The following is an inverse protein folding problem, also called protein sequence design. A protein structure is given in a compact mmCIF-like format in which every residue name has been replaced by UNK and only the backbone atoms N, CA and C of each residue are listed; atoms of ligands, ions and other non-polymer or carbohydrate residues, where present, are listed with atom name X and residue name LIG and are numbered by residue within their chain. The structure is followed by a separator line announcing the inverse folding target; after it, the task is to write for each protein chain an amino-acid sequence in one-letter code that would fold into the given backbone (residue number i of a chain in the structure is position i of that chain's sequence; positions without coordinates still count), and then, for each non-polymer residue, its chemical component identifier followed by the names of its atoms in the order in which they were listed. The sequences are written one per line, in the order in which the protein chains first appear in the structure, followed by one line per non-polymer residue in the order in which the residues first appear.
data_IF_740935181795
#
_entry.id   IF_740935181795
#
_cell.length_a   1.000
_cell.length_b   1.000
_cell.length_c   1.000
_cell.angle_alpha   90.00
_cell.angle_beta   90.00
_cell.angle_gamma   90.00
#
_symmetry.space_group_name_H-M   'P 1'
#
loop_
_entity.id
_entity.type
_entity.pdbx_description
1 polymer ?
#
# COMPACT_ATOMS: atom_id res chain seq x y z
N UNK A 1 -7.48 -2.27 30.51
CA UNK A 1 -6.33 -1.35 31.10
C UNK A 1 -5.42 -0.54 30.36
N UNK A 2 -5.48 0.27 29.78
CA UNK A 2 -4.52 0.64 28.19
C UNK A 2 -3.36 1.52 29.25
N UNK A 3 -2.12 0.62 28.55
CA UNK A 3 -0.97 1.00 29.14
C UNK A 3 -0.38 1.89 28.39
N UNK A 4 -0.12 2.79 28.78
CA UNK A 4 0.99 4.26 28.24
C UNK A 4 2.43 4.30 28.73
N UNK A 5 3.43 4.10 27.85
CA UNK A 5 4.67 4.13 27.63
C UNK A 5 5.22 5.78 28.21
N UNK A 6 5.83 6.13 29.20
CA UNK A 6 6.39 7.30 29.77
C UNK A 6 7.96 6.56 28.99
N UNK A 7 8.88 7.60 27.99
CA UNK A 7 9.91 7.05 27.48
C UNK A 7 10.65 8.37 27.95
N UNK A 8 11.79 7.91 29.01
CA UNK A 8 13.18 8.77 29.59
C UNK A 8 14.34 9.00 28.62
N UNK A 9 14.52 9.86 27.94
CA UNK A 9 15.26 9.87 27.04
C UNK A 9 16.57 10.81 27.87
N UNK A 10 16.73 10.36 28.95
CA UNK A 10 18.43 10.20 29.65
C UNK A 10 19.81 10.00 28.93
N UNK A 11 20.52 10.69 29.17
CA UNK A 11 22.13 10.18 28.63
C UNK A 11 22.80 9.15 29.56
N UNK A 12 23.66 8.28 29.01
CA UNK A 12 23.80 7.83 27.51
C UNK A 12 22.42 7.36 26.42
N UNK A 13 22.33 7.80 25.50
CA UNK A 13 21.09 6.92 24.81
C UNK A 13 21.83 5.71 24.38
N UNK A 14 21.28 4.48 24.07
CA UNK A 14 21.10 3.43 23.71
C UNK A 14 21.27 3.56 22.24
N UNK A 15 21.92 2.62 21.31
CA UNK A 15 22.47 2.39 20.05
C UNK A 15 21.30 2.94 18.93
N UNK A 16 20.94 3.30 18.20
CA UNK A 16 19.99 4.32 16.76
C UNK A 16 19.12 2.41 17.23
N UNK A 17 19.79 1.50 16.43
CA UNK A 17 18.62 0.26 16.53
C UNK A 17 18.17 -0.01 17.65
N UNK A 18 18.41 0.07 18.73
CA UNK A 18 17.45 -0.35 19.75
C UNK A 18 16.48 1.00 20.13
N UNK A 19 17.05 1.97 19.85
CA UNK A 19 16.23 3.00 20.00
C UNK A 19 14.82 3.09 18.77
N UNK A 20 14.68 2.50 17.74
CA UNK A 20 13.81 2.53 16.50
C UNK A 20 12.46 1.82 16.94
N UNK A 21 12.86 0.38 17.94
CA UNK A 21 11.49 -0.37 18.11
C UNK A 21 10.58 1.01 18.75
N UNK A 22 11.29 1.91 20.03
CA UNK A 22 9.95 2.44 20.89
C UNK A 22 9.48 3.44 20.12
N UNK A 23 9.62 3.73 18.48
CA UNK A 23 8.56 4.14 17.71
C UNK A 23 6.90 3.39 17.53
N UNK A 24 7.11 2.18 17.83
CA UNK A 24 6.35 1.03 17.47
C UNK A 24 5.45 0.60 18.79
N UNK A 25 5.87 1.36 19.99
CA UNK A 25 5.30 1.31 21.33
C UNK A 25 4.49 2.57 21.51
N UNK A 26 3.60 2.64 22.73
CA UNK A 26 2.66 3.30 22.77
C UNK A 26 3.43 4.50 23.97
N UNK A 27 4.32 4.98 23.00
CA UNK A 27 4.69 5.89 23.56
C UNK A 27 3.61 7.59 24.02
N UNK A 28 3.82 7.57 25.24
CA UNK A 28 2.39 8.59 25.36
C UNK A 28 2.79 9.94 26.31
N UNK A 29 4.41 9.54 26.36
CA UNK A 29 5.04 10.99 27.50
C UNK A 29 6.15 10.41 27.05
N UNK A 30 7.11 11.91 26.90
CA UNK A 30 8.76 11.99 26.37
C UNK A 30 8.94 13.08 27.43
N UNK A 31 10.42 12.13 28.14
CA UNK A 31 10.92 12.72 29.00
C UNK A 31 12.15 13.30 28.85
N UNK A 32 12.49 14.44 29.05
CA UNK A 32 14.06 15.09 28.52
C UNK A 32 14.45 16.16 29.42
N UNK A 33 15.65 15.49 30.51
CA UNK A 33 15.82 15.92 31.26
C UNK A 33 16.83 17.32 30.37
N UNK A 34 17.66 18.26 31.18
CA UNK A 34 18.26 19.48 30.57
C UNK A 34 19.58 19.04 30.00
N UNK A 35 20.38 17.67 30.99
CA UNK A 35 20.65 16.78 30.86
C UNK A 35 21.50 15.99 29.61
N UNK A 36 20.11 15.97 29.29
CA UNK A 36 20.09 14.93 27.65
C UNK A 36 20.42 15.82 26.38
N UNK A 37 20.51 17.56 26.75
CA UNK A 37 20.73 18.76 25.97
C UNK A 37 22.16 18.43 25.96
N UNK A 38 22.95 19.10 24.68
CA UNK A 38 23.79 19.20 24.06
C UNK A 38 24.52 20.92 24.34
N UNK A 39 25.44 21.79 24.59
CA UNK A 39 25.60 23.05 24.23
C UNK A 39 25.92 23.11 22.34
N UNK A 40 25.06 24.28 21.69
CA UNK A 40 25.62 24.44 20.51
C UNK A 40 26.57 25.20 20.61
N UNK A 41 27.61 25.68 19.55
CA UNK A 41 28.68 26.80 19.27
C UNK A 41 28.30 27.85 20.17
N UNK A 42 26.49 28.23 20.16
CA UNK A 42 26.49 29.50 20.72
C UNK A 42 26.13 29.26 21.96
N UNK A 43 26.66 28.17 23.24
CA UNK A 43 25.90 27.92 24.32
C UNK A 43 24.16 28.10 24.39
N UNK A 44 23.57 27.56 23.83
CA UNK A 44 22.11 27.08 23.31
C UNK A 44 22.08 25.79 23.24
N UNK A 45 20.95 24.66 24.06
CA UNK A 45 20.60 23.81 24.31
C UNK A 45 19.67 23.17 23.12
N UNK A 46 20.42 22.15 22.86
CA UNK A 46 20.47 21.30 21.20
C UNK A 46 20.33 19.60 21.92
N UNK A 47 19.45 19.30 21.35
CA UNK A 47 19.61 17.33 21.34
C UNK A 47 20.79 17.03 20.37
N UNK A 48 21.11 15.96 20.48
CA UNK A 48 22.41 15.29 19.33
C UNK A 48 21.08 14.78 18.30
N UNK A 49 22.38 14.13 17.63
CA UNK A 49 21.29 14.24 16.08
C UNK A 49 20.15 12.73 16.00
N UNK A 50 20.97 11.82 16.65
CA UNK A 50 20.15 10.86 17.26
C UNK A 50 19.40 11.02 17.92
N UNK A 51 19.16 11.22 19.10
CA UNK A 51 17.56 12.34 19.95
C UNK A 51 16.74 12.82 19.41
N UNK A 52 17.51 13.90 18.59
CA UNK A 52 16.32 14.48 17.40
C UNK A 52 15.82 13.68 16.38
N UNK A 53 16.60 12.87 15.77
CA UNK A 53 15.99 11.88 14.96
C UNK A 53 14.50 11.32 15.52
N UNK A 54 14.80 10.43 17.16
CA UNK A 54 13.82 9.59 17.82
C UNK A 54 12.67 10.82 18.09
N UNK A 55 13.49 11.87 18.58
CA UNK A 55 12.32 12.68 19.07
C UNK A 55 11.19 13.52 18.01
N UNK A 56 11.75 13.62 16.76
CA UNK A 56 11.02 14.25 15.01
C UNK A 56 9.84 12.64 15.37
N UNK A 57 10.47 11.86 14.89
CA UNK A 57 9.79 10.20 15.17
C UNK A 57 8.79 10.25 16.22
N UNK A 58 8.71 10.34 17.51
CA UNK A 58 8.20 10.33 18.51
C UNK A 58 6.82 11.75 18.15
N UNK A 59 7.15 12.60 18.21
CA UNK A 59 6.42 14.20 17.74
C UNK A 59 5.84 14.23 16.62
N UNK A 60 5.19 13.36 15.26
CA UNK A 60 4.54 13.28 14.60
C UNK A 60 3.02 12.56 15.49
N UNK A 61 3.50 11.90 16.36
CA UNK A 61 2.02 11.25 17.19
C UNK A 61 1.58 11.96 18.51
N UNK A 62 2.14 13.21 18.81
CA UNK A 62 2.02 13.99 19.79
C UNK A 62 2.15 13.34 20.65
N UNK A 63 3.27 13.03 21.73
CA UNK A 63 3.25 12.53 22.72
C UNK A 63 3.66 13.89 24.09
N UNK A 64 2.89 13.93 25.19
CA UNK A 64 3.10 14.94 26.21
C UNK A 64 4.91 15.21 26.20
N UNK A 65 5.58 16.11 26.11
CA UNK A 65 6.88 16.47 26.04
C UNK A 65 6.79 17.04 27.78
N UNK A 66 7.57 16.16 28.32
CA UNK A 66 8.54 16.89 30.30
C UNK A 66 9.65 17.43 29.63
N UNK A 67 9.96 18.88 30.19
CA UNK A 67 11.23 19.27 30.15
C UNK A 67 11.79 19.27 31.63
N UNK A 68 12.49 18.17 31.89
CA UNK A 68 12.93 18.18 33.89
C UNK A 68 14.32 19.18 33.81
N UNK A 69 14.61 19.25 35.30
CA UNK A 69 16.14 19.82 35.65
C UNK A 69 16.21 21.01 35.22
N UNK A 70 15.27 22.20 34.10
CA UNK A 70 15.55 23.32 33.58
C UNK A 70 16.03 24.00 33.76
N UNK A 71 15.49 24.32 35.64
CA UNK A 71 15.75 25.51 36.21
C UNK A 71 17.17 25.46 36.39
N UNK A 72 17.66 24.23 37.06
CA UNK A 72 19.54 24.43 36.70
C UNK A 72 19.88 23.56 36.07
N UNK A 73 20.37 24.18 34.89
CA UNK A 73 20.76 23.46 33.38
C UNK A 73 22.07 23.16 34.19
N UNK A 74 22.62 22.22 32.75
CA UNK A 74 24.23 22.43 32.61
C UNK A 74 24.96 23.36 32.50
N UNK A 75 25.94 23.65 33.36
CA UNK A 75 27.01 24.86 32.90
C UNK A 75 27.52 25.61 31.73
N UNK A 76 27.08 24.43 30.74
CA UNK A 76 27.49 24.64 29.37
C UNK A 76 26.15 25.17 29.06
N UNK A 77 25.09 25.60 29.48
CA UNK A 77 23.99 26.17 28.58
C UNK A 77 23.91 27.22 29.20
N UNK A 78 24.71 28.48 28.19
CA UNK A 78 24.99 29.82 29.06
C UNK A 78 23.72 30.83 28.31
N UNK A 79 22.91 30.11 27.62
CA UNK A 79 22.15 31.13 26.53
C UNK A 79 20.63 30.62 26.58
N UNK A 80 19.93 31.49 26.66
CA UNK A 80 18.40 30.96 26.18
C UNK A 80 18.00 30.74 27.64
N UNK A 81 18.17 30.62 28.90
CA UNK A 81 17.52 30.23 30.28
C UNK A 81 16.66 28.82 29.99
N UNK A 82 15.53 28.39 30.83
CA UNK A 82 14.93 28.04 30.93
C UNK A 82 13.88 27.51 30.22
N UNK A 83 13.16 28.60 29.30
CA UNK A 83 12.72 28.94 28.26
C UNK A 83 13.23 28.54 26.79
N UNK A 84 14.76 28.32 26.59
CA UNK A 84 15.00 27.72 25.13
C UNK A 84 14.85 26.49 25.28
N UNK A 85 14.93 25.39 25.98
CA UNK A 85 14.23 24.19 25.91
C UNK A 85 13.61 24.50 25.62
N UNK A 86 12.56 24.27 25.59
CA UNK A 86 11.31 24.69 24.93
C UNK A 86 10.58 25.05 23.97
N UNK A 87 11.40 26.43 23.99
CA UNK A 87 11.71 26.61 22.16
C UNK A 87 12.66 25.94 21.02
N UNK A 88 13.13 25.25 21.65
CA UNK A 88 14.08 24.08 21.20
C UNK A 88 13.07 22.91 20.53
N UNK A 89 12.43 22.35 21.73
CA UNK A 89 11.53 21.29 21.46
C UNK A 89 10.59 21.93 20.20
N UNK A 90 9.82 22.75 20.38
CA UNK A 90 8.81 23.79 19.48
C UNK A 90 9.52 24.02 17.84
N UNK A 91 10.38 24.20 17.98
CA UNK A 91 10.84 23.89 16.71
C UNK A 91 11.51 23.08 15.77
N UNK A 92 11.71 21.93 16.76
CA UNK A 92 11.87 20.63 16.17
C UNK A 92 10.16 20.11 15.78
N UNK A 93 8.99 19.95 16.71
CA UNK A 93 7.61 20.33 15.85
C UNK A 93 7.71 20.70 14.65
N UNK A 94 7.25 22.33 14.26
CA UNK A 94 7.43 22.92 13.52
C UNK A 94 8.19 22.87 12.78
N UNK A 95 9.39 22.15 12.36
CA UNK A 95 10.21 21.71 11.29
C UNK A 95 10.28 20.16 10.61
N UNK A 96 8.86 19.35 11.34
CA UNK A 96 8.64 18.01 10.85
C UNK A 96 7.60 18.45 9.48
N UNK A 97 8.48 17.13 8.94
CA UNK A 97 7.77 17.34 7.24
C UNK A 97 6.43 17.32 7.19
N UNK A 98 5.95 18.40 6.49
CA UNK A 98 4.31 17.77 6.23
C UNK A 98 4.03 16.27 5.82
N UNK A 99 3.03 16.13 6.23
CA UNK A 99 2.61 14.45 5.77
C UNK A 99 2.07 14.21 4.29
N UNK A 100 2.68 13.40 3.55
CA UNK A 100 2.91 13.02 2.26
C UNK A 100 1.42 12.78 1.83
N UNK A 101 0.71 12.88 0.57
CA UNK A 101 -0.44 12.81 0.20
C UNK A 101 -0.87 11.01 0.47
N UNK A 102 -0.13 10.39 0.48
CA UNK A 102 -0.32 8.89 1.20
C UNK A 102 -0.89 8.80 2.74
N UNK A 103 0.19 9.61 3.05
CA UNK A 103 0.19 9.83 4.70
C UNK A 103 -1.73 10.60 5.34
N UNK A 104 -1.32 11.11 4.46
CA UNK A 104 -2.96 11.77 4.45
C UNK A 104 -4.05 10.99 4.53
N UNK A 105 -4.28 10.46 2.60
CA UNK A 105 -5.34 9.39 2.83
C UNK A 105 -4.93 8.73 3.72
N UNK A 106 -3.85 7.83 4.38
CA UNK A 106 -4.38 7.00 5.09
C UNK A 106 -4.10 6.96 6.99
N UNK A 107 -4.55 8.48 7.02
CA UNK A 107 -4.72 9.34 8.44
C UNK A 107 -6.05 8.34 9.06
N UNK A 108 -6.11 8.07 9.92
CA UNK A 108 -7.55 7.00 10.95
C UNK A 108 -7.77 5.79 9.79
N UNK A 109 -6.66 5.34 9.11
CA UNK A 109 -6.80 3.48 9.01
C UNK A 109 -5.63 2.88 9.41
N UNK A 110 -4.85 3.81 10.25
CA UNK A 110 -3.59 3.20 11.06
C UNK A 110 -3.88 2.09 11.77
N UNK A 111 -3.04 0.66 11.82
CA UNK A 111 -2.19 0.12 12.55
C UNK A 111 -4.59 -0.72 13.43
N UNK A 112 -4.92 -1.03 12.46
CA UNK A 112 -6.44 -1.75 12.39
C UNK A 112 -6.23 -2.58 11.52
N UNK A 113 -7.01 -4.09 12.46
CA UNK A 113 -7.26 -5.24 11.93
C UNK A 113 -8.11 -5.29 11.26
N UNK A 114 -8.24 -5.40 9.62
CA UNK A 114 -8.96 -5.55 8.32
C UNK A 114 -9.38 -7.23 8.03
N UNK A 115 -10.23 -7.54 7.94
CA UNK A 115 -10.71 -8.72 7.15
C UNK A 115 -9.76 -8.92 5.56
N UNK A 116 -9.11 -9.47 4.68
CA UNK A 116 -9.02 -9.06 3.37
C UNK A 116 -10.11 -9.67 2.55
N UNK A 117 -10.46 -8.43 1.54
CA UNK A 117 -10.98 -8.48 0.68
C UNK A 117 -11.19 -10.00 -0.46
N UNK A 118 -12.17 -10.44 -0.38
CA UNK A 118 -12.46 -11.27 -1.91
C UNK A 118 -13.04 -11.12 -2.92
N UNK A 119 -12.56 -10.33 -4.04
CA UNK A 119 -12.92 -9.37 -4.79
C UNK A 119 -13.40 -10.54 -5.65
N UNK A 120 -13.12 -11.62 -6.21
CA UNK A 120 -13.10 -13.02 -7.24
C UNK A 120 -14.34 -13.82 -6.71
N UNK A 121 -14.33 -13.74 -5.30
CA UNK A 121 -16.08 -14.88 -4.49
C UNK A 121 -17.27 -13.52 -4.40
N UNK A 122 -16.75 -12.26 -4.10
CA UNK A 122 -17.56 -11.53 -3.66
C UNK A 122 -18.14 -10.40 -4.99
N UNK A 123 -19.07 -9.39 -5.06
CA UNK A 123 -18.90 -8.66 -5.49
C UNK A 123 -19.18 -7.63 -4.45
N UNK A 124 -18.31 -6.51 -4.82
CA UNK A 124 -17.90 -5.24 -3.82
C UNK A 124 -19.11 -4.53 -3.79
N UNK A 125 -19.38 -3.74 -3.16
CA UNK A 125 -19.77 -2.82 -2.84
C UNK A 125 -19.46 -1.67 -3.31
N UNK A 126 -20.41 -0.49 -3.67
CA UNK A 126 -19.64 1.08 -4.41
C UNK A 126 -18.99 1.67 -3.45
N UNK A 127 -19.28 1.62 -2.01
CA UNK A 127 -18.50 2.27 -0.98
C UNK A 127 -17.01 2.13 -0.80
N UNK A 128 -17.25 0.44 -1.34
CA UNK A 128 -15.44 0.03 -1.14
C UNK A 128 -14.62 0.67 -2.62
N UNK A 129 -15.09 0.91 -3.78
CA UNK A 129 -14.36 1.19 -5.00
C UNK A 129 -14.38 2.47 -4.21
N UNK A 130 -15.36 3.31 -3.77
CA UNK A 130 -14.84 4.79 -3.46
C UNK A 130 -13.71 5.17 -2.53
N UNK A 131 -13.31 4.04 -1.68
CA UNK A 131 -12.18 4.01 -0.75
C UNK A 131 -11.00 3.54 -1.92
N UNK A 132 -10.90 2.53 -2.67
CA UNK A 132 -10.03 2.58 -3.93
C UNK A 132 -9.53 3.69 -4.66
N UNK A 133 -10.77 3.93 -5.42
CA UNK A 133 -10.77 5.33 -6.05
C UNK A 133 -10.03 6.78 -5.73
N UNK A 134 -10.11 7.16 -3.98
CA UNK A 134 -9.69 8.15 -3.51
C UNK A 134 -8.25 8.10 -2.94
N UNK A 135 -7.75 6.34 -3.57
CA UNK A 135 -6.17 6.73 -3.57
C UNK A 135 -5.41 7.55 -4.50
N UNK A 136 -4.68 8.67 -4.19
CA UNK A 136 -4.11 10.09 -5.25
C UNK A 136 -3.08 9.78 -5.82
N UNK A 137 -2.46 8.86 -5.65
CA UNK A 137 -1.09 8.24 -6.20
C UNK A 137 -0.96 7.10 -6.73
N UNK A 138 -1.78 6.21 -6.69
CA UNK A 138 -1.89 4.99 -7.13
C UNK A 138 -2.53 5.33 -9.08
N UNK A 139 -3.29 5.83 -9.33
CA UNK A 139 -4.16 6.37 -9.92
C UNK A 139 -2.79 6.81 -10.98
N UNK A 140 -2.66 7.95 -10.42
CA UNK A 140 -1.60 8.71 -10.97
C UNK A 140 -0.12 7.57 -11.62
N UNK A 141 0.17 6.87 -11.05
CA UNK A 141 1.51 6.09 -11.32
C UNK A 141 0.93 5.03 -12.36
N UNK A 142 0.06 4.48 -12.51
CA UNK A 142 -0.66 3.50 -13.65
C UNK A 142 -0.96 4.73 -14.93
N UNK A 143 -1.95 5.81 -14.62
CA UNK A 143 -1.51 6.23 -15.74
C UNK A 143 -0.40 7.25 -16.61
N UNK A 144 0.68 7.14 -15.76
CA UNK A 144 1.99 7.49 -16.00
C UNK A 144 2.86 6.23 -16.51
N UNK A 145 2.56 5.06 -16.19
CA UNK A 145 2.82 3.67 -16.75
C UNK A 145 2.27 3.59 -18.05
N UNK A 146 1.09 3.62 -18.33
CA UNK A 146 -0.22 3.69 -19.56
C UNK A 146 0.57 4.53 -20.89
N UNK A 147 0.73 5.97 -20.48
CA UNK A 147 1.43 7.13 -21.05
C UNK A 147 2.71 6.43 -21.87
N UNK A 148 3.42 6.12 -21.39
CA UNK A 148 4.50 5.22 -21.21
C UNK A 148 4.29 4.35 -22.06
N UNK A 149 3.48 3.19 -22.07
CA UNK A 149 3.74 2.19 -23.08
C UNK A 149 2.80 2.70 -24.37
N UNK A 150 2.06 3.81 -24.33
CA UNK A 150 1.59 4.85 -25.62
C UNK A 150 2.49 4.80 -26.44
N UNK A 151 3.73 5.51 -25.44
CA UNK A 151 4.69 6.33 -26.25
C UNK A 151 5.80 5.40 -27.36
N UNK A 152 6.22 4.56 -26.35
CA UNK A 152 7.56 3.71 -26.45
C UNK A 152 6.89 2.18 -27.48
N UNK A 153 5.91 2.00 -27.35
CA UNK A 153 5.25 0.46 -27.66
C UNK A 153 4.30 0.47 -29.05
N UNK A 154 3.63 1.76 -29.07
CA UNK A 154 2.61 2.11 -30.13
C UNK A 154 2.97 2.87 -31.55
N UNK A 155 2.36 2.59 -32.40
CA UNK A 155 2.88 3.62 -33.68
C UNK A 155 1.84 4.52 -33.65
N UNK A 156 2.34 5.93 -33.96
CA UNK A 156 1.12 6.93 -33.61
C UNK A 156 0.26 7.28 -34.49
N UNK A 157 -0.30 6.38 -35.63
CA UNK A 157 -1.43 6.65 -36.77
C UNK A 157 -2.15 5.51 -36.55
N UNK A 158 -1.96 4.51 -35.50
CA UNK A 158 -2.52 3.32 -35.49
C UNK A 158 -3.62 2.69 -34.10
N UNK A 159 -4.87 2.66 -34.24
CA UNK A 159 -5.49 2.87 -32.90
C UNK A 159 -4.96 1.49 -32.29
N UNK A 160 -4.80 1.66 -30.79
CA UNK A 160 -4.26 0.97 -30.04
C UNK A 160 -5.57 0.37 -28.92
N UNK A 161 -5.15 -1.03 -29.18
CA UNK A 161 -6.83 -1.56 -27.96
C UNK A 161 -5.98 -1.71 -26.54
N UNK A 162 -6.46 -1.17 -25.83
CA UNK A 162 -6.15 -0.96 -24.08
C UNK A 162 -7.63 -1.61 -23.16
N UNK A 163 -6.80 -3.05 -23.14
CA UNK A 163 -7.94 -3.81 -22.01
C UNK A 163 -7.89 -3.48 -20.28
N UNK A 164 -8.53 -3.45 -19.95
CA UNK A 164 -9.31 -2.87 -18.20
C UNK A 164 -9.61 -3.83 -17.69
N UNK A 165 -8.94 -4.83 -17.29
CA UNK A 165 -9.42 -6.20 -16.51
C UNK A 165 -9.47 -6.13 -15.06
N UNK A 166 -10.91 -6.31 -14.82
CA UNK A 166 -11.54 -6.10 -13.26
C UNK A 166 -11.57 -4.75 -13.56
N UNK A 167 -12.57 -3.99 -14.30
CA UNK A 167 -12.55 -2.27 -14.32
C UNK A 167 -12.91 -1.96 -13.27
N UNK A 168 -13.64 -2.79 -12.52
CA UNK A 168 -14.28 -1.91 -11.65
C UNK A 168 -15.04 -0.67 -11.46
N UNK A 169 -15.73 0.28 -11.16
CA UNK A 169 -15.97 1.76 -11.40
C UNK A 169 -15.57 2.29 -12.65
N UNK A 170 -14.47 2.01 -13.60
CA UNK A 170 -14.05 2.65 -14.49
C UNK A 170 -12.58 3.23 -14.13
N UNK A 171 -12.37 3.50 -12.76
CA UNK A 171 -10.92 4.81 -12.36
C UNK A 171 -9.91 4.53 -13.72
N UNK A 172 -9.57 2.88 -14.02
CA UNK A 172 -8.41 3.07 -14.69
C UNK A 172 -8.76 3.04 -16.42
N UNK A 173 -9.90 2.99 -16.53
CA UNK A 173 -10.24 3.00 -18.05
C UNK A 173 -10.50 4.69 -18.19
N UNK A 174 -11.41 5.53 -17.67
CA UNK A 174 -10.53 7.12 -17.46
C UNK A 174 -9.17 7.57 -17.31
N UNK A 175 -8.32 6.58 -16.71
CA UNK A 175 -6.61 6.99 -16.66
C UNK A 175 -6.16 6.42 -17.64
N UNK A 176 -6.52 5.58 -18.92
CA UNK A 176 -6.22 4.74 -19.95
C UNK A 176 -6.43 6.52 -20.98
N UNK A 177 -7.47 6.45 -21.09
CA UNK A 177 -8.42 7.76 -21.96
C UNK A 177 -7.35 9.05 -21.92
N UNK A 178 -7.20 9.38 -20.19
CA UNK A 178 -6.13 10.62 -20.06
C UNK A 178 -5.14 10.73 -20.61
N UNK A 179 -4.15 9.13 -20.68
CA UNK A 179 -2.83 8.85 -20.51
C UNK A 179 -2.85 8.84 -22.35
N UNK A 180 -4.01 8.50 -23.13
CA UNK A 180 -4.20 8.62 -24.58
C UNK A 180 -4.12 9.92 -25.29
N UNK A 181 -4.58 10.89 -24.71
CA UNK A 181 -5.06 12.32 -24.74
C UNK A 181 -3.40 13.12 -24.49
N UNK A 182 -2.85 12.58 -23.45
CA UNK A 182 -1.50 12.90 -23.20
C UNK A 182 -0.66 12.24 -24.68
N UNK A 183 -0.90 11.27 -24.70
CA UNK A 183 0.50 10.60 -25.26
C UNK A 183 -0.23 11.24 -27.06
N UNK A 184 -1.35 11.75 -27.60
CA UNK A 184 -1.82 11.91 -28.36
C UNK A 184 -2.12 10.57 -29.69
N UNK A 185 -2.75 9.53 -29.11
CA UNK A 185 -2.65 8.42 -29.56
C UNK A 185 -4.55 8.10 -29.81
N UNK A 186 -4.63 7.11 -30.59
CA UNK A 186 -6.17 6.95 -30.83
C UNK A 186 -6.28 5.53 -30.46
N UNK A 187 -7.28 5.33 -29.05
CA UNK A 187 -7.50 4.19 -28.39
C UNK A 187 -9.04 3.53 -28.33
N UNK A 188 -8.97 2.37 -28.66
CA UNK A 188 -10.10 1.51 -28.16
C UNK A 188 -10.07 1.00 -26.75
N UNK A 189 -10.72 1.00 -25.48
CA UNK A 189 -10.39 0.62 -24.64
C UNK A 189 -11.62 -0.80 -24.35
N UNK A 190 -11.64 -1.88 -24.07
CA UNK A 190 -12.18 -2.70 -23.31
C UNK A 190 -12.46 -2.54 -21.91
N UNK A 191 -13.45 -2.36 -21.05
CA UNK A 191 -13.77 -2.67 -19.62
C UNK A 191 -14.21 -3.83 -19.70
N UNK A 192 -13.46 -4.57 -19.07
CA UNK A 192 -14.03 -6.22 -18.63
C UNK A 192 -14.22 -6.13 -17.09
N UNK A 193 -15.26 -6.21 -16.80
CA UNK A 193 -15.69 -6.66 -15.21
C UNK A 193 -16.44 -7.85 -14.87
N UNK A 194 -16.29 -8.65 -14.08
CA UNK A 194 -17.32 -9.61 -13.70
C UNK A 194 -18.32 -9.69 -12.27
N UNK A 195 -18.20 -8.02 -11.68
CA UNK A 195 -19.51 -7.74 -10.99
C UNK A 195 -20.46 -7.33 -11.79
N UNK A 196 -21.75 -7.75 -11.90
CA UNK A 196 -22.89 -7.53 -12.52
C UNK A 196 -23.17 -5.49 -12.02
N UNK A 197 -23.14 -5.50 -10.38
CA UNK A 197 -22.92 -4.08 -10.14
C UNK A 197 -22.66 -2.99 -10.80
N UNK A 198 -21.31 -3.32 -11.08
CA UNK A 198 -20.36 -2.39 -11.28
C UNK A 198 -20.40 -2.34 -12.75
N UNK A 199 -20.52 -3.15 -13.58
CA UNK A 199 -20.97 -3.30 -14.73
C UNK A 199 -22.22 -2.22 -15.66
N UNK A 200 -22.87 -1.94 -14.87
CA UNK A 200 -24.26 -1.24 -14.88
C UNK A 200 -23.20 0.07 -14.86
N UNK A 201 -22.58 0.76 -13.98
CA UNK A 201 -21.96 2.14 -13.48
C UNK A 201 -20.99 2.16 -15.16
N UNK A 202 -20.45 1.03 -15.34
CA UNK A 202 -19.50 1.43 -16.30
C UNK A 202 -20.17 1.27 -17.53
N UNK A 203 -21.38 1.06 -17.70
CA UNK A 203 -22.45 1.43 -19.05
C UNK A 203 -23.09 2.55 -18.97
N UNK A 204 -23.47 3.37 -18.09
CA UNK A 204 -23.87 4.08 -17.56
C UNK A 204 -22.82 5.36 -17.91
N UNK A 205 -21.12 5.31 -17.49
CA UNK A 205 -20.33 6.09 -17.72
C UNK A 205 -19.59 6.08 -19.17
N UNK A 206 -19.80 5.21 -19.50
CA UNK A 206 -19.91 4.99 -21.26
C UNK A 206 -20.59 5.53 -22.04
N UNK A 207 -21.79 5.83 -21.61
CA UNK A 207 -22.45 6.74 -22.48
C UNK A 207 -22.90 8.23 -21.96
N UNK A 208 -22.24 8.30 -20.91
CA UNK A 208 -21.90 10.01 -20.38
C UNK A 208 -20.98 10.30 -20.17
N UNK A 209 -19.63 9.88 -20.17
CA UNK A 209 -18.26 10.80 -19.88
C UNK A 209 -17.57 10.13 -21.27
N UNK A 210 -17.49 9.17 -21.40
CA UNK A 210 -16.25 8.36 -22.15
C UNK A 210 -16.65 7.89 -23.86
N UNK A 211 -17.91 7.79 -24.39
CA UNK A 211 -18.41 8.01 -25.50
C UNK A 211 -18.50 6.24 -26.31
N UNK A 212 -19.34 5.38 -27.17
CA UNK A 212 -19.44 3.91 -27.00
C UNK A 212 -18.51 3.61 -28.46
N UNK A 213 -17.81 4.94 -28.70
CA UNK A 213 -16.41 4.84 -30.11
C UNK A 213 -15.48 4.26 -29.38
N UNK A 214 -15.15 5.06 -27.94
CA UNK A 214 -13.96 4.78 -27.46
C UNK A 214 -14.03 3.47 -26.36
N UNK A 215 -15.14 3.63 -25.70
CA UNK A 215 -15.06 2.37 -24.62
C UNK A 215 -16.25 1.34 -25.10
N UNK A 216 -15.76 0.00 -24.93
CA UNK A 216 -16.28 -0.99 -24.73
C UNK A 216 -16.56 -1.78 -23.15
N UNK A 217 -17.96 -1.67 -22.87
CA UNK A 217 -17.79 -2.45 -22.09
C UNK A 217 -18.04 -4.24 -22.00
N UNK A 218 -17.52 -4.75 -21.40
CA UNK A 218 -17.71 -6.50 -21.11
C UNK A 218 -18.32 -7.35 -20.34
N UNK A 219 -18.74 -7.34 -19.53
CA UNK A 219 -19.15 -8.51 -18.54
C UNK A 219 -18.83 -9.56 -18.71
N UNK A 220 -18.43 -10.44 -17.76
CA UNK A 220 -17.50 -11.54 -17.56
C UNK A 220 -16.21 -11.56 -16.79
N UNK A 221 -15.79 -12.98 -16.43
CA UNK A 221 -14.58 -13.71 -16.54
C UNK A 221 -13.37 -13.42 -16.87
N UNK A 222 -12.32 -13.12 -16.85
CA UNK A 222 -11.11 -13.19 -17.49
C UNK A 222 -11.03 -14.25 -17.84
N UNK A 223 -10.84 -15.18 -17.10
CA UNK A 223 -10.11 -16.71 -17.04
C UNK A 223 -11.34 -17.08 -18.04
N UNK A 224 -12.54 -17.20 -17.77
CA UNK A 224 -13.16 -18.22 -18.76
C UNK A 224 -13.82 -17.18 -20.25
N UNK A 225 -13.89 -16.11 -20.33
CA UNK A 225 -14.49 -15.35 -21.53
C UNK A 225 -13.49 -15.94 -22.88
N UNK A 226 -14.13 -16.08 -24.00
CA UNK A 226 -13.80 -16.45 -25.35
C UNK A 226 -12.18 -15.26 -25.68
N UNK A 227 -11.37 -15.79 -26.19
CA UNK A 227 -10.14 -15.10 -26.67
C UNK A 227 -11.22 -14.57 -27.82
N UNK A 228 -10.46 -13.14 -28.47
CA UNK A 228 -10.91 -13.13 -29.74
C UNK A 228 -10.01 -13.73 -31.13
N UNK A 229 -10.95 -14.19 -31.81
CA UNK A 229 -10.37 -14.54 -32.76
C UNK A 229 -9.21 -14.45 -33.64
N UNK A 230 -9.44 -13.07 -34.35
CA UNK A 230 -8.20 -11.96 -34.62
C UNK A 230 -6.98 -11.86 -33.37
N UNK A 231 -5.79 -11.88 -34.04
CA UNK A 231 -4.92 -11.30 -33.12
C UNK A 231 -5.03 -9.74 -32.90
N UNK A 232 -5.51 -9.13 -34.14
CA UNK A 232 -6.02 -7.73 -34.49
C UNK A 232 -6.49 -6.95 -33.27
N UNK A 233 -7.77 -8.14 -33.14
CA UNK A 233 -8.47 -7.64 -32.03
C UNK A 233 -8.32 -7.88 -30.32
N UNK A 234 -6.51 -8.49 -30.27
CA UNK A 234 -6.77 -8.48 -29.05
C UNK A 234 -5.89 -7.08 -28.21
N UNK A 235 -5.73 -7.06 -26.94
CA UNK A 235 -5.02 -6.38 -26.79
C UNK A 235 -3.47 -5.76 -27.24
N UNK A 236 -3.24 -4.63 -27.13
CA UNK A 236 -1.88 -3.63 -27.09
C UNK A 236 -1.44 -3.65 -26.16
N UNK A 237 -1.99 -3.15 -24.92
CA UNK A 237 -1.91 -2.77 -23.57
C UNK A 237 -3.15 -3.54 -22.40
N UNK A 238 -2.65 -4.52 -21.54
CA UNK A 238 -3.93 -5.03 -20.94
C UNK A 238 -3.47 -4.36 -19.77
N UNK A 239 -3.88 -3.43 -18.91
CA UNK A 239 -4.01 -2.98 -17.54
C UNK A 239 -5.31 -3.47 -16.35
N UNK A 240 -4.61 -3.60 -15.36
CA UNK A 240 -4.88 -4.13 -14.68
C UNK A 240 -4.65 -4.00 -13.10
N UNK A 241 -5.79 -3.43 -12.08
CA UNK A 241 -5.66 -3.69 -10.48
C UNK A 241 -6.16 -4.68 -9.96
N UNK A 242 -5.86 -5.74 -9.29
CA UNK A 242 -6.07 -6.59 -8.97
C UNK A 242 -5.13 -7.33 -7.44
N UNK A 243 -4.46 -6.51 -7.19
CA UNK A 243 -3.51 -6.93 -5.88
C UNK A 243 -3.99 -6.59 -4.58
N UNK A 244 -3.73 -7.94 -3.77
CA UNK A 244 -4.56 -7.48 -2.52
C UNK A 244 -3.31 -7.31 -1.93
N UNK A 245 -2.90 -7.19 -0.12
CA UNK A 245 -2.13 -6.27 0.68
C UNK A 245 -0.83 -7.52 0.25
N UNK A 246 -0.75 -8.77 -0.48
CA UNK A 246 -0.08 -9.72 -0.08
C UNK A 246 0.29 -9.91 -1.45
N UNK A 247 0.09 -9.37 -2.75
CA UNK A 247 0.13 -9.18 -4.00
C UNK A 247 -0.88 -10.51 -4.87
N UNK A 248 -0.30 -11.58 -4.34
CA UNK A 248 -1.89 -12.51 -4.82
C UNK A 248 -2.45 -13.35 -3.75
N UNK A 249 -3.02 -12.42 -2.84
CA UNK A 249 -3.91 -13.10 -2.05
C UNK A 249 -5.79 -13.06 -2.11
N UNK A 250 -5.75 -12.02 -3.19
CA UNK A 250 -6.77 -11.82 -3.93
C UNK A 250 -7.06 -12.38 -5.31
N UNK A 251 -6.27 -13.49 -5.53
CA UNK A 251 -6.08 -14.75 -6.72
C UNK A 251 -5.93 -13.86 -7.91
N UNK A 252 -5.00 -12.76 -8.04
CA UNK A 252 -4.43 -11.85 -9.32
C UNK A 252 -3.81 -12.45 -10.21
N UNK A 253 -2.49 -13.23 -9.68
CA UNK A 253 -2.04 -14.52 -10.69
C UNK A 253 -2.80 -15.45 -11.77
N UNK A 254 -3.88 -16.00 -10.87
CA UNK A 254 -4.66 -16.57 -11.70
C UNK A 254 -5.48 -16.07 -12.57
N UNK A 255 -6.40 -14.91 -12.28
CA UNK A 255 -6.63 -13.62 -13.28
C UNK A 255 -6.22 -13.22 -14.50
N UNK A 256 -4.73 -12.54 -13.80
CA UNK A 256 -4.42 -12.12 -15.08
C UNK A 256 -3.66 -13.41 -16.04
N UNK A 257 -3.35 -14.83 -15.34
CA UNK A 257 -2.79 -15.98 -16.62
C UNK A 257 -4.24 -15.80 -17.57
N UNK A 258 -5.57 -15.64 -17.23
CA UNK A 258 -6.48 -15.85 -17.94
C UNK A 258 -6.82 -14.96 -18.72
N UNK A 259 -5.92 -13.52 -18.40
CA UNK A 259 -6.16 -12.21 -18.99
C UNK A 259 -4.73 -12.30 -19.87
N UNK A 260 -3.85 -12.91 -19.65
CA UNK A 260 -2.59 -13.22 -20.94
C UNK A 260 -3.14 -13.04 -22.41
N UNK A 261 -4.01 -14.21 -22.16
CA UNK A 261 -4.69 -14.83 -23.42
C UNK A 261 -5.51 -13.53 -24.68
N UNK A 262 -5.74 -12.67 -23.78
CA UNK A 262 -6.26 -11.09 -24.81
C UNK A 262 -5.13 -10.36 -25.23
N UNK A 263 -3.90 -10.47 -24.68
CA UNK A 263 -2.66 -9.82 -25.05
C UNK A 263 -2.58 -9.99 -26.26
N UNK A 264 -1.56 -9.05 -27.20
CA UNK A 264 -0.87 -9.74 -28.45
C UNK A 264 0.88 -9.88 -28.30
N UNK A 265 0.83 -10.86 -28.81
CA UNK A 265 2.61 -11.07 -29.00
C UNK A 265 3.35 -10.27 -28.35
N UNK A 266 3.82 -9.06 -28.86
CA UNK A 266 4.04 -7.95 -28.63
C UNK A 266 3.85 -6.56 -27.65
N UNK A 267 2.43 -7.03 -26.90
CA UNK A 267 1.70 -6.53 -25.83
C UNK A 267 2.29 -6.44 -24.25
N UNK A 268 1.50 -5.41 -23.77
CA UNK A 268 2.34 -4.85 -22.85
C UNK A 268 1.00 -5.23 -21.19
N UNK A 269 1.79 -6.09 -20.30
CA UNK A 269 0.86 -6.41 -19.12
C UNK A 269 1.03 -5.11 -18.16
N UNK A 270 0.38 -4.44 -17.32
CA UNK A 270 0.60 -3.24 -16.91
C UNK A 270 -0.18 -3.58 -15.59
N UNK A 271 0.06 -4.15 -14.57
CA UNK A 271 1.55 -4.39 -13.99
C UNK A 271 2.52 -5.42 -14.75
N UNK A 272 3.40 -5.20 -15.38
CA UNK A 272 4.38 -6.32 -15.90
C UNK A 272 4.47 -7.49 -15.41
N UNK A 273 4.68 -7.48 -13.34
CA UNK A 273 5.29 -8.12 -12.44
C UNK A 273 5.22 -7.30 -10.97
N UNK A 274 5.18 -8.43 -10.41
CA UNK A 274 4.91 -8.06 -8.90
C UNK A 274 5.30 -9.12 -7.81
N UNK A 275 5.93 -8.83 -6.50
CA UNK A 275 6.49 -9.26 -5.73
C UNK A 275 5.91 -9.20 -3.90
N UNK A 276 5.45 -10.11 -3.45
CA UNK A 276 5.38 -10.35 -1.92
C UNK A 276 6.39 -9.95 -0.91
N UNK A 277 6.58 -9.32 0.11
CA UNK A 277 7.43 -9.28 0.90
C UNK A 277 6.89 -9.68 2.20
N UNK A 278 7.87 -10.55 2.67
CA UNK A 278 7.95 -11.25 4.44
C UNK A 278 8.83 -9.88 5.72
N UNK A 279 8.40 -10.18 6.60
CA UNK A 279 9.09 -8.98 7.19
C UNK A 279 8.60 -9.71 8.80
N UNK A 280 9.66 -10.43 9.73
CA UNK A 280 9.35 -9.83 11.48
C UNK A 280 9.12 -8.75 11.53
N UNK A 281 7.59 -7.77 12.55
CA UNK A 281 7.76 -7.08 13.18
C UNK A 281 7.34 -6.66 14.07
N UNK A 282 7.47 -5.66 15.35
CA UNK A 282 6.94 -5.21 16.47
C UNK A 282 6.09 -4.76 16.27
N UNK A 283 4.46 -4.82 16.85
CA UNK A 283 3.47 -4.08 17.14
C UNK A 283 2.91 -4.50 17.86
N UNK A 284 2.95 -3.81 18.87
CA UNK A 284 2.07 -3.84 20.71
C UNK A 284 1.01 -3.92 20.68
N UNK A 285 0.45 -2.60 19.42
CA UNK A 285 -0.79 -2.36 19.58
C UNK A 285 -1.69 -3.52 18.71
N UNK A 286 -1.29 -3.96 17.75
CA UNK A 286 -1.88 -5.05 16.87
C UNK A 286 -2.07 -6.02 17.69
N UNK A 287 -0.55 -6.96 18.48
CA UNK A 287 -0.77 -7.77 19.17
C UNK A 287 -2.15 -7.64 20.35
N UNK A 288 -1.65 -6.49 20.47
CA UNK A 288 -2.58 -6.34 21.94
C UNK A 288 -4.18 -6.31 21.70
N UNK A 289 -4.61 -5.64 20.49
CA UNK A 289 -5.68 -6.06 19.88
C UNK A 289 -5.89 -7.50 19.53
N UNK A 290 -5.16 -8.18 18.87
CA UNK A 290 -5.74 -9.59 18.57
C UNK A 290 -5.89 -10.86 19.88
N UNK A 291 -4.77 -10.44 21.21
CA UNK A 291 -4.86 -11.00 22.16
C UNK A 291 -5.97 -10.77 23.10
N UNK A 292 -6.58 -9.80 22.69
CA UNK A 292 -7.91 -8.88 23.59
C UNK A 292 -9.48 -9.68 22.83
N UNK A 293 -9.14 -10.15 21.73
CA UNK A 293 -10.15 -10.41 20.89
C UNK A 293 -10.90 -9.55 19.94
N UNK A 294 -10.36 -8.06 20.14
CA UNK A 294 -10.51 -6.54 19.93
C UNK A 294 -11.09 -6.92 18.08
N UNK A 295 -12.53 -6.82 17.99
CA UNK A 295 -13.08 -6.52 16.66
C UNK A 295 -12.37 -5.49 15.76
N UNK A 296 -12.95 -4.93 15.06
CA UNK A 296 -12.68 -3.82 14.18
C UNK A 296 -13.33 -2.75 14.82
N UNK A 297 -12.83 -1.20 14.78
CA UNK A 297 -13.18 -0.26 15.62
C UNK A 297 -14.14 0.04 15.58
N UNK A 298 -14.56 0.74 16.80
CA UNK A 298 -16.40 1.14 16.91
C UNK A 298 -16.68 2.21 15.43
N UNK A 299 -15.34 3.19 15.34
CA UNK A 299 -15.75 4.29 13.95
C UNK A 299 -14.71 4.52 12.93
N UNK A 300 -14.75 2.80 13.08
CA UNK A 300 -13.95 2.66 11.22
C UNK A 300 -15.39 3.12 10.02
N UNK A 301 -14.49 3.46 9.24
CA UNK A 301 -15.76 4.42 8.58
C UNK A 301 -16.30 2.74 7.35
N UNK A 302 -17.10 2.86 7.14
CA UNK A 302 -17.89 1.94 6.52
C UNK A 302 -17.02 2.05 4.85
N UNK A 303 -16.70 0.63 4.34
CA UNK A 303 -16.24 1.35 2.84
C UNK A 303 -14.42 0.51 2.35
N UNK A 304 -13.68 0.56 3.80
CA UNK A 304 -12.56 -0.35 3.48
C UNK A 304 -12.77 -1.23 4.24
N UNK A 305 -13.50 -2.79 3.01
CA UNK A 305 -12.87 -3.84 3.21
C UNK A 305 -12.92 -4.61 4.65
N UNK A 306 -14.30 -3.87 5.21
CA UNK A 306 -15.00 -4.35 5.87
C UNK A 306 -15.95 -5.97 5.97
N UNK A 307 -15.09 -7.31 5.74
CA UNK A 307 -15.69 -8.19 6.03
C UNK A 307 -15.70 -8.29 7.42
N UNK A 308 -16.71 -8.58 7.33
CA UNK A 308 -16.80 -9.05 8.83
C UNK A 308 -15.82 -9.90 9.67
N UNK A 309 -14.88 -9.46 10.00
CA UNK A 309 -13.97 -10.71 10.93
C UNK A 309 -14.92 -10.65 12.20
N UNK A 310 -15.32 -12.03 12.05
CA UNK A 310 -16.19 -12.60 13.03
C UNK A 310 -15.75 -12.16 14.47
N UNK A 311 -16.58 -11.95 15.37
CA UNK A 311 -16.48 -10.99 16.75
C UNK A 311 -15.13 -11.43 17.88
N UNK A 312 -14.04 -12.06 17.25
CA UNK A 312 -13.22 -12.08 17.67
C UNK A 312 -12.08 -12.01 16.83
N UNK A 313 -11.16 -11.14 17.13
CA UNK A 313 -10.19 -11.47 16.43
C UNK A 313 -9.05 -12.44 16.87
N UNK A 314 -7.99 -13.07 15.65
CA UNK A 314 -7.12 -14.27 16.38
C UNK A 314 -6.13 -14.13 15.14
N UNK A 315 -4.96 -15.23 16.35
CA UNK A 315 -3.56 -15.55 15.52
C UNK A 315 -3.36 -16.26 14.57
N UNK A 316 -4.68 -17.17 14.07
CA UNK A 316 -4.94 -18.25 13.02
C UNK A 316 -5.44 -17.36 11.80
N UNK A 317 -5.60 -15.93 11.80
CA UNK A 317 -6.51 -15.19 10.56
C UNK A 317 -5.51 -14.26 9.84
N UNK A 318 -5.54 -14.02 8.68
CA UNK A 318 -4.48 -13.14 8.20
C UNK A 318 -5.01 -12.06 8.19
N UNK A 319 -4.72 -10.92 8.40
CA UNK A 319 -5.49 -9.43 8.37
C UNK A 319 -4.73 -8.34 7.49
N UNK A 320 -5.12 -7.87 6.89
CA UNK A 320 -4.52 -6.55 5.89
C UNK A 320 -4.82 -5.24 7.01
N UNK A 321 -3.79 -4.29 7.12
CA UNK A 321 -3.12 -3.43 7.92
C UNK A 321 -2.49 -2.56 7.22
N UNK A 322 -3.30 -1.29 7.55
CA UNK A 322 -2.28 -0.53 7.41
C UNK A 322 -1.55 0.73 8.43
N UNK A 323 0.14 0.10 8.06
CA UNK A 323 1.08 0.29 9.68
C UNK A 323 1.48 2.17 9.76
N UNK A 324 1.08 2.61 11.19
CA UNK A 324 1.37 3.55 11.57
C UNK A 324 2.31 3.16 12.71
N UNK A 325 2.29 2.34 13.55
CA UNK A 325 2.78 1.95 14.74
C UNK A 325 3.52 0.51 15.06
N UNK A 326 4.74 0.40 13.91
CA UNK A 326 5.21 -1.01 13.33
C UNK A 326 7.05 -1.02 13.34
N UNK A 327 7.97 -1.83 14.11
CA UNK A 327 9.40 -1.33 14.19
C UNK A 327 9.49 -2.84 13.55
N UNK A 328 10.51 -2.54 12.41
CA UNK A 328 11.09 -3.97 11.84
C UNK A 328 11.74 -4.38 12.90
N UNK A 329 11.79 -5.93 13.02
CA UNK A 329 12.47 -6.51 13.93
C UNK A 329 14.05 -6.81 12.75
N UNK A 330 14.96 -6.92 13.20
CA UNK A 330 16.57 -7.09 12.57
C UNK A 330 16.82 -8.45 13.06
N UNK A 331 16.16 -9.46 11.91
CA UNK A 331 16.94 -10.71 12.15
C UNK A 331 18.44 -10.56 12.60
N UNK A 332 18.01 -11.55 13.50
CA UNK A 332 19.43 -11.13 14.49
C UNK A 332 20.99 -11.70 13.77
N UNK A 333 21.14 -10.98 13.04
CA UNK A 333 22.55 -10.83 12.90
C UNK A 333 23.75 -9.68 13.37
N UNK A 334 24.33 -10.10 14.11
CA UNK A 334 25.66 -8.91 14.43
C UNK A 334 26.83 -8.36 13.20
N UNK A 335 26.09 -9.25 12.27
CA UNK A 335 27.00 -8.59 10.93
C UNK A 335 25.90 -7.73 10.28
N UNK A 336 24.44 -7.58 10.26
CA UNK A 336 23.68 -6.70 9.43
C UNK A 336 23.13 -7.47 8.05
N UNK A 337 23.63 -9.18 8.00
CA UNK A 337 23.26 -9.72 6.47
C UNK A 337 22.51 -9.70 5.97
N UNK A 338 21.10 -10.12 7.07
CA UNK A 338 19.68 -10.25 6.20
C UNK A 338 19.21 -9.10 6.41
N UNK A 339 18.59 -8.68 5.51
CA UNK A 339 17.84 -8.11 5.15
C UNK A 339 16.53 -8.37 5.88
N UNK A 340 15.71 -7.23 6.79
CA UNK A 340 14.91 -7.17 7.37
C UNK A 340 13.62 -7.30 6.82
N UNK A 341 13.24 -7.01 5.48
CA UNK A 341 12.51 -7.33 4.46
C UNK A 341 12.77 -8.25 3.22
N UNK A 342 12.28 -9.41 3.22
CA UNK A 342 12.71 -10.33 2.22
C UNK A 342 11.67 -10.73 1.39
N UNK A 343 11.87 -10.37 0.32
CA UNK A 343 11.34 -11.11 -0.97
C UNK A 343 10.31 -12.64 -1.15
N UNK A 344 9.61 -12.78 -1.20
CA UNK A 344 9.07 -13.85 -0.84
C UNK A 344 8.83 -14.68 -2.71
N UNK A 345 8.21 -14.54 -3.41
CA UNK A 345 8.30 -15.33 -4.79
C UNK A 345 8.15 -13.53 -5.90
N UNK A 346 8.45 -13.74 -7.30
CA UNK A 346 7.82 -13.08 -8.27
C UNK A 346 7.23 -13.55 -8.90
N UNK A 347 6.12 -12.78 -9.79
CA UNK A 347 4.93 -13.10 -10.60
C UNK A 347 5.43 -12.00 -11.71
N UNK A 348 5.40 -12.90 -13.04
CA UNK A 348 5.58 -12.42 -14.47
C UNK A 348 4.39 -12.30 -14.95
N UNK A 349 3.75 -11.29 -15.52
CA UNK A 349 2.62 -11.24 -16.66
C UNK A 349 3.36 -10.72 -18.07
N UNK A 350 2.72 -11.57 -19.32
CA UNK A 350 2.88 -10.81 -20.62
C UNK A 350 2.91 -11.86 -21.50
N UNK A 351 2.93 -11.63 -23.06
CA UNK A 351 2.60 -12.38 -24.00
C UNK A 351 3.02 -13.67 -23.81
N UNK A 352 2.31 -14.58 -23.92
CA UNK A 352 2.36 -16.18 -24.12
C UNK A 352 3.15 -16.74 -25.05
N UNK A 353 3.61 -16.05 -25.64
CA UNK A 353 4.75 -16.53 -26.82
C UNK A 353 5.70 -16.08 -26.41
N UNK A 354 6.36 -15.40 -25.71
CA UNK A 354 7.81 -14.80 -25.42
C UNK A 354 8.05 -15.13 -24.13
N UNK A 355 6.83 -15.61 -23.10
CA UNK A 355 7.58 -16.15 -21.96
C UNK A 355 8.06 -17.27 -21.48
N UNK A 356 7.82 -18.18 -23.02
CA UNK A 356 8.47 -19.97 -22.58
C UNK A 356 7.00 -20.18 -21.80
N UNK A 357 6.30 -19.96 -21.61
CA UNK A 357 4.69 -20.25 -20.74
C UNK A 357 4.33 -22.00 -21.57
N UNK A 358 4.89 -22.89 -20.63
CA UNK A 358 3.83 -23.88 -20.98
C UNK A 358 2.23 -24.08 -20.50
N UNK A 359 1.53 -24.33 -21.35
CA UNK A 359 -0.09 -23.96 -21.09
C UNK A 359 -0.56 -25.17 -20.50
N UNK A 360 -1.51 -25.17 -19.48
CA UNK A 360 -2.16 -26.47 -19.25
C UNK A 360 -2.94 -27.06 -20.07
N UNK A 361 -3.60 -27.92 -19.84
CA UNK A 361 -4.63 -28.87 -21.09
C UNK A 361 -5.74 -27.91 -21.05
N UNK A 362 -5.90 -26.98 -19.93
CA UNK A 362 -7.04 -25.89 -20.44
C UNK A 362 -6.51 -24.41 -21.06
N UNK A 363 -5.33 -24.53 -21.40
CA UNK A 363 -5.03 -23.39 -21.84
C UNK A 363 -4.29 -22.16 -21.02
N UNK A 364 -4.08 -22.66 -20.12
CA UNK A 364 -3.96 -21.38 -18.64
C UNK A 364 -2.20 -21.69 -18.98
N UNK A 365 -0.97 -20.59 -18.86
CA UNK A 365 -0.02 -20.87 -18.38
C UNK A 365 0.51 -21.18 -17.43
N UNK A 366 1.37 -22.22 -17.12
CA UNK A 366 1.79 -23.08 -16.10
C UNK A 366 2.87 -22.34 -15.26
N UNK A 367 3.55 -21.32 -15.62
CA UNK A 367 4.79 -20.82 -15.51
C UNK A 367 4.51 -20.20 -13.83
N UNK A 368 3.39 -19.32 -13.36
CA UNK A 368 3.47 -18.65 -12.33
C UNK A 368 2.91 -19.86 -11.73
N UNK A 369 4.01 -20.27 -10.49
CA UNK A 369 3.42 -21.32 -9.70
C UNK A 369 2.57 -20.90 -8.55
N UNK A 370 1.79 -20.64 -8.56
CA UNK A 370 0.44 -20.33 -7.76
C UNK A 370 0.30 -21.47 -6.40
N UNK A 371 1.08 -22.45 -6.39
CA UNK A 371 0.97 -23.31 -4.92
C UNK A 371 1.85 -22.46 -4.16
N UNK A 372 0.92 -21.41 -3.76
CA UNK A 372 1.66 -20.19 -2.75
C UNK A 372 1.52 -21.10 -1.18
N UNK A 373 2.02 -20.67 -0.34
CA UNK A 373 2.37 -20.87 0.84
C UNK A 373 1.33 -20.77 1.93
N UNK A 374 0.92 -19.48 0.72
CA UNK A 374 -0.73 -19.00 1.06
C UNK A 374 -1.67 -19.09 1.21
N UNK A 375 -1.97 -20.08 0.29
CA UNK A 375 -2.79 -20.91 -0.21
C UNK A 375 -3.12 -22.39 0.83
N UNK A 376 -2.78 -22.50 1.62
CA UNK A 376 -2.65 -23.79 2.55
C UNK A 376 -3.15 -22.88 4.06
N UNK A 377 -3.67 -22.32 4.24
CA UNK A 377 -4.93 -21.50 4.68
C UNK A 377 -5.92 -22.23 4.25
N UNK A 378 -7.17 -22.52 4.94
CA UNK A 378 -8.21 -23.21 4.46
C UNK A 378 -8.76 -22.08 4.09
N UNK A 379 -9.22 -22.13 2.99
CA UNK A 379 -9.72 -20.86 1.93
C UNK A 379 -11.32 -20.72 3.16
N UNK A 380 -11.80 -19.78 3.29
CA UNK A 380 -13.05 -19.76 3.46
C UNK A 380 -14.69 -20.56 2.85
N UNK A 381 -13.81 -21.11 1.35
CA UNK A 381 -14.45 -21.76 0.65
C UNK A 381 -14.24 -23.36 0.91
N UNK A 382 -13.30 -24.14 1.62
CA UNK A 382 -13.07 -25.56 1.98
C UNK A 382 -13.62 -25.64 3.12
#
# INVERSE_FOLDING_TARGET
MQLHVALDLSMPLPPATSMIHWTAEPVSLVWLPSSSFLANAKGFPVLSKSAQGLVRALLRRAPLVVLSDITTPPPQHVRGGPSAYLQYVRHLSKTLAPPSRLETFARGYGDWLQAPLQPLADDLGADTYDVFESDPVKYELYEEAIFQALVQKTRPTATVHVWVVGAGRGALVTRSLAAAERASRSVLVTALEKNAGACIGLQDRQVAEWGPDRVRVVQGDMRTLPVPASVTDRADIVVSELLGSFADNELAPECLDGAMRFLKPQGVSIPSSYMPFIAPITTPKLHAALRNGAGPAPNARPGIGMGQAGDHASFDTPYVVLFESVSLLSALDDAGQWPRVQPCWRFEHGPMESSGLVCSASGLPVTNNHNCLLYTSPSPRD
#
